data_IF_695125338261
#
_entry.id   IF_695125338261
#
_cell.length_a   1.000
_cell.length_b   1.000
_cell.length_c   1.000
_cell.angle_alpha   90.00
_cell.angle_beta   90.00
_cell.angle_gamma   90.00
#
_symmetry.space_group_name_H-M   'P 1'
#
loop_
_entity.id
_entity.type
_entity.pdbx_description
1 polymer ?
#
# COMPACT_ATOMS: atom_id res chain seq x y z
N UNK A 1 -13.64 1.13 -3.92
CA UNK A 1 -12.52 1.87 -4.92
C UNK A 1 -11.55 0.96 -5.86
N UNK A 2 -10.93 0.91 -6.79
CA UNK A 2 -9.79 0.30 -7.38
C UNK A 2 -8.87 -0.61 -5.70
N UNK A 3 -8.26 1.13 -5.17
CA UNK A 3 -7.80 0.31 -4.12
C UNK A 3 -8.04 -0.67 -2.81
N UNK A 4 -9.65 -0.68 -2.76
CA UNK A 4 -10.37 -1.89 -2.07
C UNK A 4 -9.90 -3.00 -2.63
N UNK A 5 -10.54 -3.12 -3.85
CA UNK A 5 -10.28 -4.46 -4.80
C UNK A 5 -9.33 -5.17 -4.39
N UNK A 6 -8.26 -4.42 -5.00
CA UNK A 6 -6.43 -4.82 -4.77
C UNK A 6 -6.58 -5.10 -3.12
N UNK A 7 -6.57 -3.95 -1.97
CA UNK A 7 -6.16 -4.97 -0.84
C UNK A 7 -7.29 -5.82 -0.50
N UNK A 8 -8.35 -6.15 -0.63
CA UNK A 8 -8.97 -7.44 -0.56
C UNK A 8 -7.85 -8.73 -1.20
N UNK A 9 -7.93 -8.40 -2.13
CA UNK A 9 -6.93 -9.59 -3.10
C UNK A 9 -5.85 -9.82 -1.96
N UNK A 10 -4.99 -8.89 -1.53
CA UNK A 10 -3.65 -8.50 -1.12
C UNK A 10 -3.74 -8.80 0.37
N UNK A 11 -5.03 -8.83 1.54
CA UNK A 11 -5.04 -9.36 2.36
C UNK A 11 -5.53 -10.65 2.43
N UNK A 12 -5.55 -11.87 1.87
CA UNK A 12 -5.52 -13.00 1.43
C UNK A 12 -3.83 -13.16 1.72
N UNK A 13 -3.01 -13.69 2.91
CA UNK A 13 -1.58 -14.32 3.01
C UNK A 13 -1.11 -15.08 1.75
N UNK A 14 -1.74 -16.46 1.33
CA UNK A 14 -1.32 -16.92 0.09
C UNK A 14 -1.09 -16.25 -1.13
N UNK A 15 -2.01 -14.95 -1.79
CA UNK A 15 -1.73 -13.76 -2.52
C UNK A 15 -0.80 -13.25 -1.99
N UNK A 16 -0.51 -12.24 -1.07
CA UNK A 16 0.65 -11.43 -0.90
C UNK A 16 2.10 -12.25 -0.46
N UNK A 17 2.02 -13.40 -0.28
CA UNK A 17 3.47 -13.89 -0.15
C UNK A 17 3.84 -14.38 -1.53
N UNK A 18 2.78 -14.43 -2.42
CA UNK A 18 2.97 -15.86 -3.93
C UNK A 18 3.77 -14.22 -4.44
N UNK A 19 2.78 -12.94 -4.58
CA UNK A 19 3.46 -11.68 -5.09
C UNK A 19 5.06 -11.57 -5.11
N UNK A 20 5.05 -11.62 -3.18
CA UNK A 20 6.01 -11.14 -2.83
C UNK A 20 7.64 -11.97 -2.93
N UNK A 21 6.83 -13.56 -3.09
CA UNK A 21 7.66 -14.44 -4.21
C UNK A 21 8.21 -13.82 -5.09
N UNK A 22 7.30 -14.06 -6.52
CA UNK A 22 7.36 -13.10 -7.72
C UNK A 22 8.08 -12.32 -7.48
N UNK A 23 8.23 -10.89 -6.81
CA UNK A 23 9.24 -9.65 -6.95
C UNK A 23 10.25 -10.00 -7.02
N UNK A 24 10.61 -10.76 -6.42
CA UNK A 24 12.84 -12.04 -6.15
C UNK A 24 12.87 -12.10 -7.48
N UNK A 25 12.03 -12.56 -8.39
CA UNK A 25 12.29 -12.66 -9.74
C UNK A 25 11.42 -13.68 -10.69
N UNK A 26 11.35 -13.92 -11.75
CA UNK A 26 11.01 -14.98 -12.58
C UNK A 26 11.33 -16.34 -11.92
N UNK A 27 10.29 -16.94 -11.98
CA UNK A 27 10.28 -18.27 -11.29
C UNK A 27 9.66 -19.65 -12.76
N UNK A 28 10.01 -20.92 -12.70
CA UNK A 28 9.09 -22.06 -13.04
C UNK A 28 7.93 -22.30 -12.99
N UNK A 29 6.52 -22.77 -13.58
CA UNK A 29 5.86 -23.06 -13.20
C UNK A 29 5.29 -24.16 -12.42
N UNK A 30 5.86 -25.00 -12.54
CA UNK A 30 6.31 -25.91 -11.40
C UNK A 30 7.31 -26.22 -10.04
N UNK A 31 8.19 -25.10 -10.21
CA UNK A 31 9.02 -24.32 -9.21
C UNK A 31 8.17 -23.35 -8.09
N UNK A 32 7.69 -22.65 -8.84
CA UNK A 32 6.25 -21.78 -7.83
C UNK A 32 5.06 -23.01 -7.41
N UNK A 33 4.59 -23.76 -8.08
CA UNK A 33 3.74 -24.72 -7.77
C UNK A 33 4.27 -25.46 -6.38
N UNK A 34 5.19 -26.35 -6.51
CA UNK A 34 5.87 -26.83 -5.59
C UNK A 34 6.19 -26.39 -4.18
N UNK A 35 6.89 -24.73 -4.13
CA UNK A 35 6.87 -24.25 -3.03
C UNK A 35 5.14 -23.54 -2.51
N UNK A 36 4.38 -23.56 -3.37
CA UNK A 36 2.55 -23.20 -3.10
C UNK A 36 2.46 -24.38 -2.43
N UNK A 37 1.96 -25.19 -2.71
CA UNK A 37 1.78 -26.80 -2.61
C UNK A 37 2.32 -27.14 -0.73
N UNK A 38 3.86 -26.65 -0.58
CA UNK A 38 4.57 -26.83 0.65
C UNK A 38 4.23 -25.66 1.90
N UNK A 39 3.85 -24.11 1.56
CA UNK A 39 3.45 -23.37 2.07
C UNK A 39 2.04 -23.83 2.56
N UNK A 40 1.30 -23.86 1.44
CA UNK A 40 -0.51 -23.74 1.31
C UNK A 40 -0.79 -25.01 1.07
N UNK A 41 -0.59 -26.13 1.80
CA UNK A 41 -1.29 -27.15 1.25
C UNK A 41 -2.76 -27.25 1.43
N UNK A 42 -3.48 -26.82 1.54
CA UNK A 42 -4.91 -26.64 1.65
C UNK A 42 -5.44 -26.09 0.49
N UNK A 43 -4.95 -25.38 0.29
CA UNK A 43 -5.08 -24.03 -0.78
C UNK A 43 -5.00 -24.68 -2.52
N UNK A 44 -6.12 -24.37 -3.31
CA UNK A 44 -5.92 -24.86 -4.95
C UNK A 44 -4.76 -23.67 -5.12
N UNK A 45 -3.51 -24.52 -6.23
CA UNK A 45 -2.91 -23.47 -6.51
C UNK A 45 -2.93 -23.19 -7.97
N UNK A 46 -4.02 -23.91 -9.11
CA UNK A 46 -4.90 -23.87 -10.15
C UNK A 46 -5.55 -22.18 -9.95
N UNK A 47 -6.85 -22.64 -8.79
CA UNK A 47 -7.29 -20.99 -8.43
C UNK A 47 -6.50 -20.01 -8.26
N UNK A 48 -5.30 -19.96 -7.62
CA UNK A 48 -3.79 -18.83 -7.39
C UNK A 48 -3.95 -18.53 -8.66
N UNK A 49 -3.20 -19.47 -9.85
CA UNK A 49 -2.69 -18.73 -11.09
C UNK A 49 -3.83 -17.84 -12.06
N UNK A 50 -5.23 -19.30 -11.96
CA UNK A 50 -5.78 -18.38 -12.72
C UNK A 50 -6.44 -17.03 -12.68
N UNK A 51 -6.57 -16.68 -10.95
CA UNK A 51 -6.85 -15.23 -10.28
C UNK A 51 -5.46 -14.53 -10.90
N UNK A 52 -4.55 -14.85 -10.78
CA UNK A 52 -2.86 -13.90 -10.74
C UNK A 52 -2.99 -13.28 -12.18
N UNK A 53 -3.79 -14.56 -13.49
CA UNK A 53 -3.32 -14.14 -14.54
C UNK A 53 -4.53 -13.15 -15.21
N UNK A 54 -5.66 -13.77 -14.53
CA UNK A 54 -6.53 -12.83 -14.92
C UNK A 54 -6.94 -11.28 -14.34
N UNK A 55 -6.43 -10.92 -13.27
CA UNK A 55 -5.78 -9.65 -12.61
C UNK A 55 -4.86 -9.19 -13.40
N UNK A 56 -3.96 -9.61 -13.94
CA UNK A 56 -2.81 -9.16 -14.72
C UNK A 56 -1.98 -8.94 -13.61
N UNK A 57 -2.06 -9.43 -12.91
CA UNK A 57 -0.87 -9.50 -11.71
C UNK A 57 0.40 -10.83 -12.50
N UNK A 58 0.92 -11.56 -13.20
CA UNK A 58 1.72 -12.29 -13.91
C UNK A 58 1.38 -12.67 -14.55
N UNK A 59 2.02 -12.55 -15.61
CA UNK A 59 2.14 -13.44 -16.73
C UNK A 59 3.25 -14.85 -16.77
N UNK A 60 2.44 -16.03 -17.67
CA UNK A 60 3.58 -17.01 -17.92
C UNK A 60 3.55 -17.28 -19.30
N UNK A 61 4.55 -16.97 -19.41
CA UNK A 61 5.39 -17.13 -20.79
C UNK A 61 6.00 -18.68 -20.94
N UNK A 62 5.85 -19.27 -22.21
CA UNK A 62 6.85 -20.37 -22.43
C UNK A 62 8.18 -20.05 -23.15
N UNK A 63 8.93 -20.88 -22.86
CA UNK A 63 10.48 -20.58 -23.44
C UNK A 63 10.80 -21.86 -23.43
N UNK A 64 11.05 -22.52 -25.25
CA UNK A 64 11.78 -23.48 -25.79
C UNK A 64 10.30 -24.35 -25.50
N UNK A 65 10.10 -25.91 -25.52
CA UNK A 65 9.09 -26.75 -26.05
C UNK A 65 7.93 -26.93 -24.93
N UNK A 66 9.05 -26.97 -23.83
CA UNK A 66 8.17 -27.37 -22.47
C UNK A 66 7.81 -26.28 -21.42
N UNK A 67 8.67 -25.69 -20.70
CA UNK A 67 9.28 -24.72 -19.89
C UNK A 67 8.15 -23.64 -19.97
N UNK A 68 6.96 -23.51 -18.89
CA UNK A 68 6.67 -22.40 -18.72
C UNK A 68 7.55 -21.86 -17.01
N UNK A 69 7.39 -20.39 -17.74
CA UNK A 69 8.09 -19.14 -16.59
C UNK A 69 6.67 -18.59 -16.15
N UNK A 70 6.68 -18.07 -14.82
CA UNK A 70 5.91 -16.86 -14.22
C UNK A 70 6.50 -15.70 -14.02
N UNK A 71 6.11 -14.27 -14.64
CA UNK A 71 6.95 -13.40 -14.56
C UNK A 71 5.91 -12.46 -13.67
N UNK A 72 6.43 -11.58 -12.69
CA UNK A 72 5.71 -10.33 -11.97
C UNK A 72 5.15 -9.48 -12.98
N UNK A 73 3.94 -8.90 -13.44
CA UNK A 73 4.01 -7.92 -14.34
C UNK A 73 3.85 -6.29 -13.35
N UNK A 74 3.22 -6.50 -12.24
CA UNK A 74 3.39 -5.47 -10.98
C UNK A 74 3.41 -5.59 -9.80
N UNK A 75 4.38 -5.05 -9.76
CA UNK A 75 4.20 -5.08 -8.14
C UNK A 75 3.04 -4.12 -7.38
N UNK A 76 2.38 -4.54 -6.29
CA UNK A 76 1.67 -3.54 -5.66
C UNK A 76 2.47 -3.43 -4.06
N UNK A 77 2.26 -2.45 -3.70
CA UNK A 77 2.74 -2.02 -2.48
C UNK A 77 1.65 -1.24 -1.81
N UNK A 78 1.78 -1.11 -0.30
CA UNK A 78 1.17 0.04 0.44
C UNK A 78 1.85 0.46 1.51
N UNK A 79 2.06 1.96 1.68
CA UNK A 79 2.66 2.14 2.22
C UNK A 79 2.10 3.68 3.12
N UNK A 80 2.41 3.98 4.20
CA UNK A 80 2.44 5.27 4.85
C UNK A 80 2.87 6.27 3.94
N UNK A 81 1.67 7.78 3.93
CA UNK A 81 2.51 8.74 3.63
C UNK A 81 1.88 9.54 4.45
N UNK A 82 2.59 10.56 4.80
CA UNK A 82 2.39 12.44 5.07
C UNK A 82 0.60 12.79 4.95
N UNK A 83 -0.47 12.59 5.96
CA UNK A 83 -1.55 12.84 5.36
C UNK A 83 -1.57 14.37 4.35
N UNK A 84 -2.75 14.56 3.07
CA UNK A 84 -2.87 15.66 2.57
C UNK A 84 -3.06 17.10 3.15
N UNK A 85 -4.29 16.82 4.11
CA UNK A 85 -4.70 18.27 5.38
C UNK A 85 -3.59 18.26 6.30
N UNK A 86 -2.29 17.78 6.09
CA UNK A 86 -1.10 18.00 7.36
C UNK A 86 -0.26 19.12 6.66
N UNK A 87 0.02 18.51 5.06
CA UNK A 87 0.77 19.32 4.60
C UNK A 87 -0.07 20.79 4.19
N UNK A 88 -1.31 21.03 3.75
CA UNK A 88 -2.23 21.97 4.14
C UNK A 88 -2.03 22.80 5.02
N UNK A 89 -2.18 22.48 6.38
CA UNK A 89 -1.58 23.15 7.10
C UNK A 89 -0.84 23.82 7.79
N UNK A 90 0.57 23.02 6.91
CA UNK A 90 1.58 23.90 6.65
C UNK A 90 1.60 24.94 5.48
N UNK A 91 0.77 24.79 4.06
CA UNK A 91 1.32 25.36 3.63
C UNK A 91 0.50 26.54 3.34
N UNK A 92 -0.99 26.46 3.97
CA UNK A 92 -2.14 27.14 3.86
C UNK A 92 -2.28 27.22 5.55
N UNK A 93 -1.81 28.52 5.99
CA UNK A 93 -2.74 29.01 7.48
C UNK A 93 -3.91 28.68 7.18
N UNK A 94 -5.27 27.62 7.98
CA UNK A 94 -6.23 27.82 7.04
C UNK A 94 -7.20 28.51 7.97
N UNK A 95 -7.89 29.37 7.47
CA UNK A 95 -8.49 30.41 8.88
C UNK A 95 -9.50 29.70 9.77
N UNK A 96 -9.45 28.38 9.31
CA UNK A 96 -10.96 27.33 9.79
C UNK A 96 -10.27 26.51 11.20
N UNK A 97 -8.77 26.83 10.97
CA UNK A 97 -8.17 25.93 12.03
C UNK A 97 -7.14 26.14 12.90
N UNK A 98 -7.14 26.50 14.41
CA UNK A 98 -6.98 27.41 15.23
C UNK A 98 -4.99 27.18 15.57
N UNK A 99 -4.68 28.02 14.97
CA UNK A 99 -2.65 27.83 14.77
C UNK A 99 -2.36 27.03 15.71
N UNK A 100 -2.55 26.78 17.44
CA UNK A 100 -1.91 26.24 18.79
C UNK A 100 -2.58 24.59 18.32
N UNK A 101 -3.62 24.54 17.38
CA UNK A 101 -3.96 23.02 17.33
C UNK A 101 -2.63 22.64 16.14
N UNK A 102 -2.38 23.26 15.02
CA UNK A 102 -1.68 22.72 14.24
C UNK A 102 -0.35 22.70 14.93
N UNK A 103 0.23 23.24 15.91
CA UNK A 103 1.22 23.13 16.66
C UNK A 103 1.60 21.99 17.47
N UNK A 104 0.12 21.53 18.25
CA UNK A 104 0.33 20.19 18.64
C UNK A 104 0.37 18.35 17.82
N UNK A 105 -0.44 19.35 16.77
CA UNK A 105 -0.57 18.41 15.51
C UNK A 105 0.82 17.61 14.96
N UNK A 106 1.77 18.94 14.10
CA UNK A 106 2.37 18.35 13.18
C UNK A 106 3.40 17.75 14.12
N UNK A 107 4.44 17.73 15.45
CA UNK A 107 5.15 17.43 15.86
C UNK A 107 4.58 15.89 15.97
N UNK A 108 3.90 15.47 15.95
CA UNK A 108 3.29 13.86 16.38
C UNK A 108 3.29 13.57 14.64
N UNK A 109 2.82 13.82 14.16
CA UNK A 109 3.23 13.56 12.35
C UNK A 109 4.71 13.08 11.99
N UNK A 110 5.63 14.39 12.51
CA UNK A 110 6.64 14.45 12.45
C UNK A 110 7.71 13.66 12.70
N UNK A 111 7.58 13.17 14.37
CA UNK A 111 7.99 12.23 15.17
C UNK A 111 7.42 10.57 14.49
N UNK A 112 6.27 10.54 14.33
CA UNK A 112 6.06 9.28 13.64
C UNK A 112 6.84 8.79 12.18
N UNK A 113 6.96 9.87 11.31
CA UNK A 113 7.64 9.64 10.17
C UNK A 113 8.96 9.37 10.52
N UNK A 114 9.64 10.65 11.10
CA UNK A 114 10.88 10.42 11.71
C UNK A 114 11.33 8.37 12.30
N UNK A 115 10.55 7.90 12.83
CA UNK A 115 10.65 6.60 13.37
C UNK A 115 10.87 5.49 12.13
N UNK A 116 9.24 6.01 11.51
CA UNK A 116 8.79 5.12 10.29
C UNK A 116 9.90 4.82 8.94
N UNK A 117 10.48 6.18 9.39
CA UNK A 117 11.82 6.04 7.73
C UNK A 117 12.88 5.13 8.03
N UNK A 118 12.77 4.86 9.65
CA UNK A 118 14.46 3.56 9.96
C UNK A 118 14.03 2.39 9.97
N UNK A 119 12.28 2.02 9.88
CA UNK A 119 11.83 0.63 9.75
C UNK A 119 13.20 -0.26 8.75
N UNK A 120 13.19 -1.17 9.36
CA UNK A 120 13.92 -2.47 8.52
C UNK A 120 12.95 -3.35 7.21
N UNK A 121 13.35 -3.34 6.28
CA UNK A 121 13.04 -4.36 5.12
C UNK A 121 11.22 -5.23 5.37
N UNK A 122 11.83 -5.95 6.80
CA UNK A 122 11.07 -7.05 7.09
C UNK A 122 9.75 -6.24 7.92
N UNK A 123 9.91 -5.23 8.73
CA UNK A 123 9.02 -4.40 9.45
C UNK A 123 8.40 -4.00 8.37
N UNK A 124 9.35 -3.25 7.59
CA UNK A 124 7.71 -2.58 6.19
C UNK A 124 6.69 -3.60 5.20
N UNK A 125 7.55 -4.50 5.29
CA UNK A 125 6.50 -5.86 4.53
C UNK A 125 5.36 -6.27 5.67
N UNK A 126 6.05 -6.44 7.24
CA UNK A 126 4.93 -6.76 7.54
C UNK A 126 4.08 -5.60 7.87
N UNK A 127 3.93 -4.37 8.39
CA UNK A 127 3.12 -2.98 7.71
C UNK A 127 2.30 -3.11 6.53
N UNK A 128 3.46 -3.44 5.72
CA UNK A 128 2.23 -3.34 4.40
C UNK A 128 1.05 -4.41 4.23
N UNK A 129 1.25 -5.94 5.00
CA UNK A 129 0.19 -6.25 4.99
C UNK A 129 -0.85 -6.06 6.31
N UNK A 130 -0.44 -5.19 7.36
CA UNK A 130 -1.45 -4.39 7.71
C UNK A 130 -2.09 -3.45 7.23
N UNK A 131 -1.57 -2.53 6.14
CA UNK A 131 -2.29 -1.77 5.70
C UNK A 131 -2.91 -2.47 4.60
N UNK A 132 -3.02 -3.27 4.15
CA UNK A 132 -3.81 -4.51 2.66
C UNK A 132 -5.14 -4.55 3.73
N UNK A 133 -4.98 -5.13 4.91
CA UNK A 133 -6.14 -5.77 5.82
C UNK A 133 -7.08 -4.21 6.68
N UNK A 134 -6.51 -3.34 6.42
CA UNK A 134 -7.20 -1.84 7.33
C UNK A 134 -7.84 -1.44 5.44
N UNK A 135 -7.10 -1.08 4.73
CA UNK A 135 -8.22 -0.89 3.33
C UNK A 135 -8.88 -1.73 2.69
N UNK A 136 -8.87 -3.22 3.11
CA UNK A 136 -10.36 -4.24 2.59
C UNK A 136 -10.95 -4.01 3.67
N UNK A 137 -11.14 -3.90 4.63
CA UNK A 137 -12.31 -3.22 5.75
C UNK A 137 -13.17 -2.09 5.43
N UNK A 138 -14.21 -2.28 4.79
CA UNK A 138 -14.88 -1.84 4.15
C UNK A 138 -15.03 -0.11 5.18
N UNK A 139 -15.27 -0.65 6.66
CA UNK A 139 -16.05 0.26 8.08
C UNK A 139 -14.25 0.56 8.82
N UNK A 140 -13.55 -0.14 8.58
CA UNK A 140 -11.88 1.14 8.77
C UNK A 140 -11.69 2.19 7.58
N UNK A 141 -11.86 1.66 6.17
CA UNK A 141 -11.60 2.63 5.14
C UNK A 141 -12.50 3.81 5.02
N UNK A 142 -14.08 3.27 5.70
CA UNK A 142 -14.77 4.70 5.44
C UNK A 142 -14.48 5.54 6.66
N UNK A 143 -13.84 5.08 8.32
CA UNK A 143 -13.12 5.89 9.01
C UNK A 143 -12.14 6.70 8.79
N UNK A 144 -11.15 6.25 7.78
CA UNK A 144 -10.15 6.97 7.16
C UNK A 144 -10.74 7.73 5.91
N UNK A 145 -11.63 7.53 5.42
CA UNK A 145 -12.08 8.79 4.24
C UNK A 145 -12.59 9.48 4.52
N UNK A 146 -12.98 9.56 5.94
CA UNK A 146 -13.79 10.93 6.77
C UNK A 146 -12.42 11.97 7.05
N UNK A 147 -11.47 11.35 7.50
CA UNK A 147 -10.41 11.79 8.21
C UNK A 147 -9.39 12.27 7.21
N UNK A 148 -9.66 11.57 6.19
CA UNK A 148 -9.05 12.44 4.81
C UNK A 148 -9.13 13.62 4.58
N UNK A 149 -10.08 14.34 4.72
CA UNK A 149 -10.59 15.77 5.16
C UNK A 149 -9.96 16.71 5.70
N UNK A 150 -9.82 16.04 7.00
CA UNK A 150 -8.82 17.06 8.49
C UNK A 150 -8.87 16.01 9.32
N UNK A 151 -8.55 17.56 10.39
CA UNK A 151 -9.24 16.52 11.61
C UNK A 151 -10.45 16.34 11.88
N UNK A 152 -11.15 16.18 12.70
CA UNK A 152 -12.91 15.76 13.24
C UNK A 152 -13.15 15.85 14.75
N UNK A 153 -13.83 16.76 15.19
CA UNK A 153 -14.28 16.48 16.77
C UNK A 153 -14.69 14.93 16.73
N UNK A 154 -14.37 14.61 17.74
CA UNK A 154 -14.90 13.17 18.36
C UNK A 154 -15.92 12.75 18.09
N UNK A 155 -17.05 13.87 18.47
CA UNK A 155 -18.22 13.89 18.74
C UNK A 155 -18.83 13.82 17.80
N UNK A 156 -18.46 14.66 16.31
CA UNK A 156 -19.01 14.33 15.45
C UNK A 156 -18.82 13.22 14.29
N UNK A 157 -17.59 12.74 14.53
CA UNK A 157 -17.47 11.28 13.44
C UNK A 157 -18.38 10.71 13.61
N UNK A 158 -19.63 9.91 14.58
CA UNK A 158 -20.32 8.88 14.18
C UNK A 158 -21.20 9.49 13.82
N UNK A 159 -21.70 10.59 13.26
CA UNK A 159 -22.52 11.15 12.07
C UNK A 159 -21.95 11.51 10.64
N UNK A 160 -20.65 11.45 10.18
CA UNK A 160 -20.12 11.56 9.39
C UNK A 160 -19.97 9.71 8.69
N UNK A 161 -19.99 9.02 9.72
CA UNK A 161 -19.77 7.40 8.83
C UNK A 161 -20.73 6.79 8.58
N UNK A 162 -20.72 5.94 7.32
CA UNK A 162 -22.02 4.97 7.26
C UNK A 162 -22.55 3.98 8.57
N UNK A 163 -24.01 3.88 8.20
CA UNK A 163 -24.73 3.24 9.30
C UNK A 163 -23.87 1.84 9.87
N UNK A 164 -23.34 1.02 8.99
CA UNK A 164 -22.78 -0.17 9.11
C UNK A 164 -21.23 0.20 9.82
N UNK A 165 -20.59 1.35 9.79
CA UNK A 165 -19.45 1.31 10.37
C UNK A 165 -19.71 2.23 11.68
N UNK A 166 -20.78 3.07 11.51
CA UNK A 166 -21.01 2.98 13.33
C UNK A 166 -21.34 2.09 14.10
N UNK A 167 -21.38 0.72 13.95
CA UNK A 167 -22.24 0.05 14.51
C UNK A 167 -20.53 -0.66 15.25
N UNK A 168 -19.50 -0.10 14.66
CA UNK A 168 -18.39 -1.10 14.80
C UNK A 168 -17.04 0.13 14.92
N UNK A 169 -17.99 1.50 15.12
CA UNK A 169 -16.79 2.17 15.30
C UNK A 169 -15.37 2.54 16.34
N UNK A 170 -16.40 1.78 17.36
CA UNK A 170 -15.42 2.21 18.76
C UNK A 170 -13.93 0.57 18.13
N UNK A 171 -14.73 0.27 17.29
CA UNK A 171 -13.32 -1.25 17.49
C UNK A 171 -12.41 -1.24 16.20
N UNK A 172 -13.09 0.04 15.28
CA UNK A 172 -12.39 0.46 14.01
C UNK A 172 -11.57 1.91 14.64
N UNK A 173 -11.81 2.61 15.63
CA UNK A 173 -11.13 3.44 16.14
C UNK A 173 -9.77 2.51 16.74
N UNK A 174 -10.38 1.67 17.52
CA UNK A 174 -9.24 0.94 18.99
C UNK A 174 -8.51 0.29 17.34
N UNK A 175 -8.62 -0.37 16.77
CA UNK A 175 -7.66 -0.94 15.46
C UNK A 175 -6.66 0.13 14.99
N UNK A 176 -7.56 1.09 14.16
CA UNK A 176 -6.48 2.29 13.71
C UNK A 176 -5.64 3.01 14.81
N UNK A 177 -5.95 2.87 15.82
CA UNK A 177 -4.90 3.77 16.89
C UNK A 177 -3.80 2.60 17.05
N UNK A 178 -4.42 1.39 17.60
CA UNK A 178 -3.69 0.62 17.65
C UNK A 178 -1.96 0.16 16.76
N UNK A 179 -2.24 0.47 15.43
CA UNK A 179 -1.71 0.68 14.30
C UNK A 179 -1.33 1.94 13.86
N UNK A 180 -0.73 3.10 14.64
CA UNK A 180 -0.21 4.43 14.61
C UNK A 180 -0.87 4.83 13.33
N UNK A 181 -2.69 4.70 12.97
CA UNK A 181 -2.66 5.20 11.43
C UNK A 181 -3.49 6.58 12.19
N UNK A 182 -4.66 6.50 13.29
CA UNK A 182 -4.93 7.97 13.58
C UNK A 182 -4.60 8.29 15.40
N UNK A 183 -4.42 9.30 15.58
CA UNK A 183 -4.21 9.51 16.93
C UNK A 183 -5.66 10.73 17.48
N UNK A 184 -5.45 10.48 18.46
CA UNK A 184 -6.93 11.31 19.48
C UNK A 184 -5.96 12.81 20.14
N UNK A 185 -6.20 13.70 20.11
CA UNK A 185 -5.91 15.34 20.85
C UNK A 185 -7.01 15.76 21.33
N UNK A 186 -6.73 16.24 22.69
CA UNK A 186 -7.44 17.09 23.68
C UNK A 186 -7.11 18.59 23.10
N UNK A 187 -8.15 19.42 22.98
CA UNK A 187 -7.35 20.76 23.01
C UNK A 187 -9.03 21.45 23.10
N UNK A 188 -9.16 22.73 24.36
CA UNK A 188 -9.98 23.42 25.09
C UNK A 188 -11.33 22.65 25.25
N UNK A 189 -10.84 21.46 25.79
CA UNK A 189 -12.02 20.30 26.56
C UNK A 189 -12.74 20.45 25.60
N UNK A 190 -12.33 20.15 23.67
CA UNK A 190 -12.90 19.16 22.83
C UNK A 190 -11.56 17.93 22.62
N UNK A 191 -12.25 17.00 22.51
CA UNK A 191 -11.63 15.91 21.05
C UNK A 191 -11.08 16.34 20.07
N UNK A 192 -10.08 16.26 19.30
CA UNK A 192 -10.53 15.73 18.15
C UNK A 192 -9.35 14.60 17.90
N UNK A 193 -9.33 13.82 16.44
CA UNK A 193 -8.95 12.85 15.66
C UNK A 193 -8.99 13.32 14.92
N UNK A 194 -7.72 13.16 14.37
CA UNK A 194 -6.94 13.18 12.97
C UNK A 194 -5.88 11.92 12.68
N UNK A 195 -5.69 12.17 11.13
CA UNK A 195 -4.64 10.84 10.47
C UNK A 195 -2.96 11.43 10.76
N UNK A 196 -2.84 10.63 11.81
CA UNK A 196 -1.65 10.57 12.19
C UNK A 196 -0.28 10.02 10.71
N UNK A 197 -1.30 9.09 10.08
CA UNK A 197 -0.94 8.51 8.58
C UNK A 197 -1.80 7.93 7.91
N UNK A 198 -1.77 8.74 6.25
CA UNK A 198 -2.40 8.12 5.69
C UNK A 198 -1.55 7.14 4.72
N UNK A 199 -2.99 6.21 3.90
CA UNK A 199 -2.18 4.79 3.79
C UNK A 199 -2.22 5.06 1.99
N UNK A 200 -1.51 5.11 1.54
CA UNK A 200 -1.75 4.83 -0.39
C UNK A 200 -0.75 3.51 -0.48
N UNK A 201 -1.92 2.91 -1.55
CA UNK A 201 -1.43 1.89 -2.36
C UNK A 201 -0.98 2.01 -3.79
N UNK A 202 0.32 1.53 -3.98
CA UNK A 202 1.03 2.24 -5.09
C UNK A 202 0.91 0.61 -5.98
N UNK A 203 1.31 0.76 -7.06
CA UNK A 203 1.87 -0.32 -8.45
C UNK A 203 3.11 0.07 -9.04
N UNK A 204 3.52 -0.64 -9.08
CA UNK A 204 4.96 -0.54 -9.96
C UNK A 204 5.40 -1.41 -10.54
N UNK A 205 5.99 -1.55 -11.76
CA UNK A 205 6.92 -2.53 -12.46
C UNK A 205 8.10 -3.22 -11.55
N UNK A 206 7.83 -4.50 -11.41
CA UNK A 206 8.80 -5.22 -10.63
C UNK A 206 10.20 -4.69 -10.71
N UNK A 207 11.43 -4.44 -9.70
CA UNK A 207 12.30 -4.10 -9.43
C UNK A 207 13.06 -4.90 -10.79
N UNK A 208 13.68 -5.94 -10.67
CA UNK A 208 14.13 -6.78 -12.07
C UNK A 208 14.16 -6.68 -13.23
N UNK A 209 12.63 -5.92 -13.62
CA UNK A 209 11.88 -5.41 -14.67
C UNK A 209 12.89 -4.30 -15.22
N UNK A 210 12.47 -3.34 -14.13
CA UNK A 210 13.10 -2.16 -14.44
C UNK A 210 14.86 -2.00 -14.25
N UNK A 211 15.50 -2.78 -13.66
CA UNK A 211 17.23 -2.73 -13.86
C UNK A 211 17.51 -3.53 -15.51
N UNK A 212 16.38 -3.90 -16.04
CA UNK A 212 16.48 -4.21 -17.43
C UNK A 212 16.49 -3.70 -18.09
N UNK A 213 15.02 -2.63 -18.00
CA UNK A 213 14.73 -1.67 -18.77
C UNK A 213 16.20 -0.34 -18.97
N UNK A 214 16.41 -0.04 -17.78
CA UNK A 214 17.53 1.10 -17.83
C UNK A 214 18.89 0.57 -18.65
N UNK A 215 19.37 -1.02 -19.05
CA UNK A 215 20.34 -1.72 -19.66
C UNK A 215 20.44 -1.21 -21.15
N UNK A 216 19.47 -0.75 -21.92
CA UNK A 216 19.28 -1.02 -23.26
C UNK A 216 19.16 0.39 -23.48
N UNK A 217 19.45 1.31 -23.03
CA UNK A 217 19.28 3.05 -22.47
C UNK A 217 21.27 3.14 -23.55
N UNK A 218 21.86 2.81 -23.51
CA UNK A 218 23.17 3.70 -24.11
C UNK A 218 22.93 3.72 -25.44
N UNK A 219 23.12 4.78 -25.90
CA UNK A 219 23.09 5.05 -27.45
C UNK A 219 24.18 4.58 -28.24
N UNK A 220 23.37 3.94 -29.12
CA UNK A 220 24.42 3.04 -30.31
C UNK A 220 25.10 4.40 -31.07
N UNK A 221 26.39 4.26 -30.78
CA UNK A 221 26.72 5.93 -31.43
C UNK A 221 26.93 5.37 -33.20
N UNK A 222 25.90 5.58 -33.79
CA UNK A 222 26.27 5.44 -34.84
C UNK A 222 27.74 6.05 -35.48
N UNK A 223 28.37 4.87 -35.99
CA UNK A 223 29.93 5.32 -36.90
C UNK A 223 29.43 5.86 -38.56
N UNK A 224 29.27 6.92 -38.34
CA UNK A 224 29.05 7.53 -39.87
C UNK A 224 30.37 7.22 -40.44
N UNK A 225 30.61 6.25 -40.84
CA UNK A 225 31.20 6.34 -42.36
C UNK A 225 31.61 7.56 -43.56
N UNK A 226 32.52 7.99 -43.51
CA UNK A 226 32.57 9.26 -44.20
C UNK A 226 34.18 8.80 -44.75
N UNK A 227 34.07 7.89 -46.13
CA UNK A 227 35.14 8.02 -46.90
C UNK A 227 34.98 8.91 -48.22
N UNK A 228 35.89 9.65 -48.37
CA UNK A 228 36.68 10.20 -49.32
C UNK A 228 35.45 11.38 -50.36
N UNK A 229 36.14 12.33 -50.23
CA UNK A 229 37.02 12.83 -51.75
C UNK A 229 37.77 13.54 -51.55
#
# INVERSE_FOLDING_TARGET
SEEEKIATLLNKKHMFLTLKRLSKGPTTLEGLREWYNDTFPELDFKELIDTLVRKQFIFINQIGIVEKYVLLLKEVNAERIPPDSVIEYIDETPELIEPELIELLLPKVQEFFSTYENKSKKELEEDTFTLFQIVSDPKKYNVLSELRHGLIDSDKLPKLVSKTTLDHLNSSLNFLKKHDIIEELKFKNESYIFLKANIQITTAFPEYLRKSLSKESKPIKAKTKREIT
#
